data_IF_366231842134
#
_entry.id   IF_366231842134
#
_cell.length_a   1.000
_cell.length_b   1.000
_cell.length_c   1.000
_cell.angle_alpha   90.00
_cell.angle_beta   90.00
_cell.angle_gamma   90.00
#
_symmetry.space_group_name_H-M   'P 1'
#
loop_
_entity.id
_entity.type
_entity.pdbx_description
1 polymer ?
#
# COMPACT_ATOMS: atom_id res chain seq x y z
N UNK A 1 -5.25 31.61 -66.41
CA UNK A 1 -3.59 31.54 -65.54
C UNK A 1 -2.93 32.86 -65.06
N UNK A 2 -2.36 32.63 -63.52
CA UNK A 2 -2.63 31.88 -62.71
C UNK A 2 -3.04 32.48 -61.45
N UNK A 3 -3.23 31.79 -60.11
CA UNK A 3 -2.50 30.35 -59.65
C UNK A 3 -3.77 29.96 -58.72
N UNK A 4 -3.96 28.63 -58.36
CA UNK A 4 -4.93 27.99 -57.20
C UNK A 4 -4.21 27.99 -56.12
N UNK A 5 -4.48 28.78 -54.60
CA UNK A 5 -4.11 28.21 -53.34
C UNK A 5 -4.33 27.35 -53.05
N UNK A 6 -3.66 26.14 -52.37
CA UNK A 6 -3.90 25.47 -51.67
C UNK A 6 -4.09 25.31 -50.12
N UNK A 7 -4.73 25.40 -49.51
CA UNK A 7 -4.48 25.58 -47.75
C UNK A 7 -4.65 24.36 -47.48
N UNK A 8 -3.71 23.67 -47.22
CA UNK A 8 -3.37 22.57 -46.12
C UNK A 8 -3.37 22.44 -45.14
N UNK A 9 -4.65 22.66 -44.77
CA UNK A 9 -5.02 22.52 -42.89
C UNK A 9 -3.70 22.03 -42.11
N UNK A 10 -3.05 22.37 -41.68
CA UNK A 10 -1.79 20.96 -40.63
C UNK A 10 -2.80 21.27 -39.53
N UNK A 11 -3.39 19.84 -39.10
CA UNK A 11 -3.86 19.39 -38.06
C UNK A 11 -2.65 19.38 -36.62
N UNK A 12 -2.48 20.56 -36.46
CA UNK A 12 -1.48 20.36 -35.05
C UNK A 12 -2.73 19.04 -33.63
N UNK A 13 -1.98 18.11 -33.86
CA UNK A 13 -2.73 17.19 -32.70
C UNK A 13 -1.93 17.30 -31.43
N UNK A 14 -2.35 18.38 -30.95
CA UNK A 14 -2.19 18.49 -29.31
C UNK A 14 -2.23 17.53 -28.40
N UNK A 15 -1.28 16.64 -28.33
CA UNK A 15 -0.90 15.64 -27.16
C UNK A 15 -0.98 16.26 -25.77
N UNK A 16 -1.99 16.87 -25.09
CA UNK A 16 -1.99 17.56 -23.80
C UNK A 16 -1.70 16.06 -23.01
N UNK A 17 -0.50 15.98 -22.71
CA UNK A 17 -0.50 15.18 -21.72
C UNK A 17 -1.07 15.68 -20.23
N UNK A 18 -2.32 15.68 -20.14
CA UNK A 18 -2.99 15.92 -18.81
C UNK A 18 -2.29 14.96 -17.81
N UNK A 19 -1.33 15.14 -17.20
CA UNK A 19 -1.12 14.74 -15.69
C UNK A 19 -2.50 14.67 -14.85
N UNK A 20 -3.29 13.56 -14.71
CA UNK A 20 -4.64 13.73 -13.98
C UNK A 20 -4.57 13.63 -12.59
N UNK A 21 -4.31 14.83 -12.22
CA UNK A 21 -4.49 15.52 -10.80
C UNK A 21 -5.86 14.47 -10.04
N UNK A 22 -5.80 13.15 -9.51
CA UNK A 22 -6.71 12.73 -8.75
C UNK A 22 -6.65 13.47 -7.06
N UNK A 23 -7.50 14.11 -7.09
CA UNK A 23 -7.49 14.72 -5.46
C UNK A 23 -6.95 13.26 -4.36
N UNK A 24 -6.32 13.52 -3.44
CA UNK A 24 -6.74 12.30 -3.01
C UNK A 24 -7.90 12.17 -1.83
N UNK A 25 -8.10 11.05 -1.06
CA UNK A 25 -9.70 10.96 -0.51
C UNK A 25 -9.81 11.98 0.50
N UNK A 26 -11.33 12.70 0.68
CA UNK A 26 -11.17 13.45 1.71
C UNK A 26 -11.56 12.56 3.29
N UNK A 27 -10.79 12.90 3.71
CA UNK A 27 -10.44 12.16 4.85
C UNK A 27 -11.79 11.80 6.18
N UNK A 28 -12.71 12.73 5.73
CA UNK A 28 -14.36 12.79 6.06
C UNK A 28 -15.01 11.24 5.88
N UNK A 29 -14.64 10.44 4.13
CA UNK A 29 -14.85 9.38 4.05
C UNK A 29 -14.90 8.03 4.72
N UNK A 30 -13.68 8.25 5.52
CA UNK A 30 -13.20 7.28 6.31
C UNK A 30 -14.10 7.45 7.90
N UNK A 31 -13.47 8.45 8.25
CA UNK A 31 -13.90 9.09 9.95
C UNK A 31 -15.56 8.05 10.41
N UNK A 32 -16.16 8.09 8.79
CA UNK A 32 -17.73 7.35 9.61
C UNK A 32 -17.53 5.63 9.39
N UNK A 33 -16.46 5.44 9.21
CA UNK A 33 -16.01 3.91 9.15
C UNK A 33 -15.99 3.23 10.23
N UNK A 34 -15.63 3.66 11.47
CA UNK A 34 -14.77 3.57 12.71
C UNK A 34 -13.89 3.30 12.65
N UNK A 35 -12.29 2.80 13.53
CA UNK A 35 -11.20 2.75 14.14
C UNK A 35 -10.39 1.94 13.19
N UNK A 36 -9.48 1.72 12.47
CA UNK A 36 -9.14 0.45 12.17
C UNK A 36 -7.18 0.91 12.04
N UNK A 37 -6.33 -0.41 11.73
CA UNK A 37 -5.38 -0.62 12.11
C UNK A 37 -4.56 -0.58 10.43
N UNK A 38 -3.36 0.26 10.97
CA UNK A 38 -2.10 0.21 9.84
C UNK A 38 -1.09 -0.33 10.14
N UNK A 39 -0.06 -1.15 9.82
CA UNK A 39 0.67 -1.51 9.97
C UNK A 39 2.07 -1.02 9.34
N UNK A 40 2.61 0.09 9.45
CA UNK A 40 4.10 0.75 8.67
C UNK A 40 4.41 -0.43 8.86
N UNK A 41 5.27 -0.80 7.85
CA UNK A 41 6.18 -1.71 7.64
C UNK A 41 7.78 -0.94 6.57
N UNK A 42 9.04 -0.64 7.45
CA UNK A 42 10.01 0.31 6.77
C UNK A 42 10.97 -1.01 5.87
N UNK A 43 11.57 -1.56 5.04
CA UNK A 43 12.70 -1.91 4.27
C UNK A 43 14.24 -0.83 4.22
N UNK A 44 15.39 -2.18 3.48
CA UNK A 44 17.20 -1.61 3.31
C UNK A 44 16.94 -1.39 4.59
N UNK A 45 16.87 -0.45 5.53
CA UNK A 45 17.49 -0.10 7.09
C UNK A 45 18.01 -1.36 8.07
N UNK A 46 18.88 -0.99 8.78
CA UNK A 46 18.92 0.60 9.27
C UNK A 46 19.89 1.86 8.45
N UNK A 47 19.62 2.73 8.59
CA UNK A 47 20.16 3.99 8.11
C UNK A 47 20.65 4.80 9.20
N UNK A 48 22.09 4.92 9.70
CA UNK A 48 21.92 6.14 10.75
C UNK A 48 21.65 7.37 10.53
N UNK A 49 21.53 7.52 8.60
CA UNK A 49 20.68 8.97 8.43
C UNK A 49 19.19 8.90 8.78
N UNK A 50 19.29 7.69 8.47
CA UNK A 50 17.10 7.93 8.34
C UNK A 50 16.27 7.22 9.79
N UNK A 51 16.62 6.01 9.89
CA UNK A 51 16.18 5.36 10.71
C UNK A 51 15.71 6.33 12.37
N UNK A 52 16.97 7.03 12.56
CA UNK A 52 16.70 7.51 14.44
C UNK A 52 15.74 8.68 14.04
N UNK A 53 15.81 9.40 12.65
CA UNK A 53 14.89 10.77 13.00
C UNK A 53 13.57 10.18 12.65
N UNK A 54 13.30 8.71 11.68
CA UNK A 54 12.05 8.40 11.54
C UNK A 54 11.57 7.71 12.61
N UNK A 55 12.36 6.72 13.84
CA UNK A 55 12.14 6.51 14.95
C UNK A 55 11.25 7.59 16.07
N UNK A 56 11.78 9.24 15.53
CA UNK A 56 11.68 10.01 16.41
C UNK A 56 10.19 10.92 16.09
N UNK A 57 9.60 10.68 14.63
CA UNK A 57 8.60 11.08 14.33
C UNK A 57 7.64 9.82 14.37
N UNK A 58 8.02 8.40 14.68
CA UNK A 58 7.25 7.55 14.89
C UNK A 58 6.69 7.70 16.88
N UNK A 59 7.57 8.01 17.45
CA UNK A 59 7.50 8.69 18.83
C UNK A 59 6.53 9.62 19.06
N UNK A 60 6.73 10.58 18.30
CA UNK A 60 6.27 11.66 18.25
C UNK A 60 4.07 11.50 18.32
N UNK A 61 4.22 11.19 17.29
CA UNK A 61 2.89 10.14 17.07
C UNK A 61 2.00 9.26 17.33
N UNK A 62 3.20 8.28 18.86
CA UNK A 62 2.49 7.69 19.34
C UNK A 62 2.95 6.05 17.85
N UNK A 63 2.75 6.01 17.14
CA UNK A 63 3.04 5.21 16.14
C UNK A 63 3.91 3.78 16.19
N UNK A 64 3.50 2.91 15.96
CA UNK A 64 4.52 1.49 16.30
C UNK A 64 4.39 0.84 14.73
N UNK A 65 5.43 0.49 14.37
CA UNK A 65 5.85 -0.01 13.31
C UNK A 65 6.89 -1.33 13.05
N UNK A 66 7.49 -1.42 11.78
CA UNK A 66 8.20 -2.96 11.39
C UNK A 66 8.96 -2.42 10.82
N UNK A 67 10.35 -2.74 11.34
CA UNK A 67 11.50 -2.74 10.30
C UNK A 67 12.54 -4.23 9.46
N UNK A 68 12.06 -4.35 8.43
CA UNK A 68 12.51 -5.44 8.15
C UNK A 68 14.14 -4.99 7.27
N UNK A 69 15.09 -5.25 8.39
CA UNK A 69 16.72 -4.77 8.05
C UNK A 69 17.51 -5.72 7.55
N UNK A 70 18.14 -4.97 6.82
CA UNK A 70 19.16 -5.43 5.67
C UNK A 70 20.41 -6.11 6.90
N UNK A 71 21.20 -7.46 6.62
CA UNK A 71 22.31 -7.86 7.60
C UNK A 71 22.97 -7.16 7.70
N UNK A 72 23.86 -6.88 6.26
CA UNK A 72 25.04 -5.67 6.03
C UNK A 72 24.88 -4.34 6.74
N UNK A 73 23.45 -3.88 6.78
CA UNK A 73 23.64 -2.83 7.46
C UNK A 73 23.41 -2.18 9.02
N UNK A 74 23.49 -3.44 9.65
CA UNK A 74 23.32 -3.69 11.27
C UNK A 74 24.78 -3.40 11.30
N UNK A 75 25.84 -3.49 11.33
CA UNK A 75 26.92 -2.42 11.45
C UNK A 75 26.70 -1.08 11.68
N UNK A 76 27.43 -0.75 12.83
CA UNK A 76 27.73 0.71 13.18
C UNK A 76 25.97 0.82 13.17
N UNK A 77 24.87 0.34 13.16
CA UNK A 77 23.37 0.84 13.82
C UNK A 77 23.18 0.22 14.41
N UNK A 78 23.41 -0.74 15.34
CA UNK A 78 23.27 -1.90 16.54
C UNK A 78 22.45 -0.73 17.73
N UNK A 79 22.59 0.71 17.80
CA UNK A 79 21.65 1.50 18.73
C UNK A 79 20.61 1.49 18.29
N UNK A 80 20.26 1.61 16.61
CA UNK A 80 19.26 1.70 15.93
C UNK A 80 18.41 0.15 16.37
N UNK A 81 18.50 -0.82 16.62
CA UNK A 81 17.98 -2.13 16.42
C UNK A 81 17.70 -1.87 17.58
N UNK A 82 18.45 -2.09 18.57
CA UNK A 82 18.00 -1.62 20.01
C UNK A 82 17.07 -0.71 20.59
N UNK A 83 16.52 0.36 20.04
CA UNK A 83 15.54 1.46 20.04
C UNK A 83 14.35 0.71 19.30
N UNK A 84 14.70 0.26 18.22
CA UNK A 84 13.25 0.01 17.24
C UNK A 84 12.26 -1.26 18.29
N UNK A 85 13.77 -2.05 19.25
CA UNK A 85 12.55 -2.92 20.22
C UNK A 85 12.46 -2.20 21.57
N UNK A 86 13.37 -1.33 22.00
CA UNK A 86 12.72 -0.59 23.01
C UNK A 86 11.66 0.18 22.78
N UNK A 87 11.76 0.96 21.85
CA UNK A 87 10.46 1.60 21.95
C UNK A 87 9.00 1.16 21.28
N UNK A 88 9.41 -0.59 21.37
CA UNK A 88 8.11 -1.24 20.96
C UNK A 88 7.48 -1.59 19.20
N UNK A 89 8.45 -1.20 18.56
CA UNK A 89 8.58 -1.60 17.12
C UNK A 89 9.06 -3.23 16.78
N UNK A 90 8.92 -3.51 15.78
CA UNK A 90 9.05 -5.14 15.93
C UNK A 90 9.95 -5.68 14.43
N UNK A 91 11.17 -6.22 14.44
CA UNK A 91 12.41 -6.46 13.80
C UNK A 91 12.02 -7.84 12.66
N UNK A 92 11.39 -7.18 12.05
CA UNK A 92 11.85 -8.26 10.59
C UNK A 92 13.21 -8.72 9.79
N UNK A 93 13.34 -10.00 9.02
CA UNK A 93 14.76 -9.75 8.28
C UNK A 93 14.43 -9.87 6.55
N UNK A 94 15.31 -9.08 6.27
CA UNK A 94 14.75 -8.27 4.76
C UNK A 94 16.18 -9.33 4.44
N UNK A 95 17.02 -10.33 4.84
CA UNK A 95 18.40 -10.71 4.00
C UNK A 95 19.43 -10.11 4.53
N UNK A 96 21.02 -10.46 4.20
CA UNK A 96 21.76 -10.11 4.13
C UNK A 96 21.97 -8.78 3.49
N UNK A 97 21.70 -8.79 2.44
CA UNK A 97 22.01 -7.76 1.23
C UNK A 97 21.53 -6.97 0.05
N UNK A 98 21.14 -6.02 -0.36
CA UNK A 98 20.53 -5.64 -1.40
C UNK A 98 21.49 -4.96 -2.46
N UNK A 99 22.16 -5.97 -3.93
CA UNK A 99 21.60 -6.76 -4.65
C UNK A 99 21.95 -7.85 -4.19
N UNK A 100 21.13 -9.08 -3.53
CA UNK A 100 21.85 -10.36 -2.89
C UNK A 100 20.97 -11.26 -3.74
N UNK A 101 20.42 -12.17 -2.82
CA UNK A 101 19.72 -13.32 -2.59
C UNK A 101 18.06 -12.79 -2.72
N UNK A 102 17.61 -13.04 -4.01
CA UNK A 102 16.19 -12.65 -4.48
C UNK A 102 15.05 -13.68 -4.83
N UNK A 103 13.85 -13.73 -5.21
CA UNK A 103 12.83 -14.42 -5.66
C UNK A 103 13.16 -15.55 -6.65
N UNK A 104 13.54 -16.79 -6.17
CA UNK A 104 13.97 -17.54 -7.54
C UNK A 104 15.13 -18.06 -7.34
N UNK A 105 15.61 -17.82 -6.08
CA UNK A 105 17.04 -18.36 -5.43
C UNK A 105 16.74 -19.62 -5.34
N UNK A 106 17.95 -20.54 -5.35
CA UNK A 106 17.87 -21.56 -3.71
C UNK A 106 17.53 -21.22 -2.50
N UNK A 107 16.04 -22.47 -1.87
CA UNK A 107 15.93 -22.66 -0.83
C UNK A 107 17.20 -22.18 0.69
N UNK A 108 18.72 -23.11 0.00
CA UNK A 108 19.41 -22.93 1.07
C UNK A 108 20.83 -21.58 0.55
N UNK A 109 20.15 -20.88 0.11
CA UNK A 109 20.88 -19.52 -0.34
C UNK A 109 19.78 -18.57 0.42
N UNK A 110 18.62 -18.58 0.56
CA UNK A 110 17.74 -17.79 1.32
C UNK A 110 18.34 -18.27 2.84
N UNK A 111 17.83 -19.60 3.24
CA UNK A 111 17.89 -19.80 4.45
C UNK A 111 19.55 -18.99 5.05
N UNK A 112 20.42 -19.50 4.53
CA UNK A 112 21.73 -19.40 4.68
C UNK A 112 21.82 -17.75 4.96
N UNK A 113 21.50 -16.83 3.87
CA UNK A 113 21.27 -15.22 3.81
C UNK A 113 20.65 -15.04 4.95
N UNK A 114 19.14 -15.88 5.23
CA UNK A 114 18.25 -15.20 6.63
C UNK A 114 19.10 -15.61 8.08
N UNK A 115 19.59 -16.48 8.01
CA UNK A 115 20.76 -17.21 9.17
C UNK A 115 21.63 -16.41 9.52
N UNK A 116 22.45 -15.58 8.39
CA UNK A 116 23.36 -14.70 8.75
C UNK A 116 23.02 -13.47 9.18
N UNK A 117 21.70 -13.05 8.91
CA UNK A 117 20.67 -12.08 9.19
C UNK A 117 20.61 -11.84 10.43
N UNK A 118 20.30 -12.90 11.01
CA UNK A 118 19.18 -13.41 12.31
C UNK A 118 20.43 -13.59 13.70
N UNK A 119 21.77 -14.35 13.09
CA UNK A 119 23.09 -13.74 13.69
C UNK A 119 23.41 -12.51 14.31
N UNK A 120 23.44 -11.58 13.33
CA UNK A 120 23.67 -10.46 13.32
C UNK A 120 22.83 -9.13 14.04
N UNK A 121 21.41 -9.44 14.05
CA UNK A 121 20.13 -9.06 15.00
C UNK A 121 20.45 -9.17 16.21
N UNK A 122 21.10 -10.58 16.48
CA UNK A 122 20.75 -11.25 17.85
C UNK A 122 21.86 -10.72 18.72
N UNK A 123 22.96 -10.58 17.88
CA UNK A 123 24.48 -9.71 18.76
C UNK A 123 24.52 -8.23 18.95
N UNK A 124 23.70 -7.32 17.97
CA UNK A 124 23.25 -5.85 18.22
C UNK A 124 22.41 -5.87 18.94
N UNK A 125 21.37 -6.71 19.23
CA UNK A 125 19.89 -6.24 20.12
C UNK A 125 20.99 -6.71 22.00
N UNK A 126 21.58 -7.47 22.00
CA UNK A 126 21.92 -7.84 23.07
C UNK A 126 20.85 -7.67 24.45
N UNK A 127 21.40 -6.59 25.26
CA UNK A 127 20.11 -6.72 26.34
C UNK A 127 18.46 -6.96 26.11
N UNK A 128 18.15 -6.44 24.73
CA UNK A 128 16.93 -5.98 24.20
C UNK A 128 16.38 -7.29 22.87
N UNK A 129 17.34 -8.07 23.87
CA UNK A 129 17.11 -9.78 22.74
C UNK A 129 15.74 -10.58 23.14
N UNK A 130 15.63 -10.56 24.80
CA UNK A 130 14.48 -11.37 25.26
C UNK A 130 12.80 -10.67 24.08
N UNK A 131 12.65 -9.54 24.08
CA UNK A 131 10.99 -8.76 23.47
C UNK A 131 11.39 -9.79 21.91
N UNK A 132 12.29 -9.26 21.45
CA UNK A 132 12.41 -9.99 20.19
C UNK A 132 12.05 -11.64 19.85
N UNK A 133 12.73 -12.12 21.05
CA UNK A 133 12.74 -13.94 20.82
C UNK A 133 11.15 -14.29 21.41
N UNK A 134 10.73 -13.28 21.95
CA UNK A 134 9.61 -13.68 22.49
C UNK A 134 7.96 -13.28 21.88
N UNK A 135 8.30 -13.27 20.34
CA UNK A 135 7.53 -13.11 19.23
C UNK A 135 7.89 -14.40 18.03
N UNK A 136 6.75 -14.91 17.21
CA UNK A 136 7.37 -15.46 15.50
C UNK A 136 8.35 -14.86 15.10
N UNK A 137 9.43 -14.86 14.13
CA UNK A 137 9.75 -14.41 13.39
C UNK A 137 9.26 -13.80 11.88
N UNK A 138 9.75 -12.14 11.69
CA UNK A 138 9.42 -11.78 10.52
C UNK A 138 9.99 -11.95 9.57
N UNK A 139 9.79 -12.28 8.15
CA UNK A 139 10.71 -12.27 6.88
C UNK A 139 9.96 -11.78 5.98
N UNK A 140 10.67 -10.34 4.89
CA UNK A 140 9.96 -10.10 3.99
C UNK A 140 11.12 -10.32 2.71
N UNK A 141 10.88 -11.02 1.62
CA UNK A 141 11.86 -10.76 0.34
C UNK A 141 12.13 -9.81 -0.05
N UNK A 142 13.03 -9.60 -0.15
CA UNK A 142 13.84 -8.21 -0.85
C UNK A 142 13.32 -8.36 -2.61
N UNK A 143 12.44 -7.31 -2.76
CA UNK A 143 11.71 -7.14 -4.26
C UNK A 143 10.21 -7.61 -3.56
N UNK A 144 10.23 -8.20 -2.44
CA UNK A 144 8.44 -8.45 -2.99
C UNK A 144 7.83 -9.88 -3.21
N UNK A 145 9.04 -11.25 -3.28
CA UNK A 145 8.97 -11.98 -3.71
C UNK A 145 7.32 -13.16 -3.75
N UNK A 146 7.06 -13.77 -4.59
CA UNK A 146 6.11 -14.48 -4.46
C UNK A 146 5.64 -15.95 -3.92
N UNK A 147 6.93 -15.89 -2.96
CA UNK A 147 6.79 -17.55 -2.20
C UNK A 147 7.40 -17.00 -0.65
N UNK A 148 6.57 -17.60 0.09
CA UNK A 148 6.97 -17.56 1.41
C UNK A 148 8.20 -17.83 1.65
N UNK A 149 9.24 -17.84 2.82
CA UNK A 149 10.37 -18.27 3.42
C UNK A 149 10.43 -19.77 3.53
N UNK A 150 11.66 -20.56 3.25
CA UNK A 150 11.63 -22.02 3.11
C UNK A 150 11.75 -22.20 4.09
N UNK A 151 10.86 -22.39 5.22
CA UNK A 151 10.32 -22.50 6.83
C UNK A 151 11.24 -24.15 6.91
N UNK A 152 12.40 -24.66 7.95
CA UNK A 152 12.87 -25.72 8.57
C UNK A 152 11.77 -26.46 9.60
N UNK A 153 11.77 -27.67 10.38
CA UNK A 153 10.80 -28.37 11.42
C UNK A 153 11.31 -27.31 12.62
N UNK A 154 10.53 -27.06 13.15
CA UNK A 154 10.34 -26.70 14.02
C UNK A 154 10.40 -24.80 14.45
N UNK A 155 10.90 -24.14 13.20
CA UNK A 155 10.61 -22.61 12.61
C UNK A 155 9.57 -22.36 13.10
N UNK A 156 9.32 -21.04 13.32
CA UNK A 156 8.03 -19.92 13.50
C UNK A 156 8.38 -18.19 12.92
N UNK A 157 7.93 -18.48 11.61
CA UNK A 157 8.52 -18.00 10.56
C UNK A 157 7.19 -17.12 9.71
N UNK A 158 6.73 -16.01 9.62
CA UNK A 158 5.85 -15.50 9.26
C UNK A 158 6.23 -14.15 8.00
N UNK A 159 5.80 -14.81 6.57
CA UNK A 159 6.33 -13.96 5.56
C UNK A 159 5.44 -13.10 4.73
N UNK A 160 6.08 -11.75 4.61
CA UNK A 160 5.11 -10.34 4.61
C UNK A 160 5.56 -9.62 3.19
N UNK A 161 4.55 -9.77 2.44
CA UNK A 161 4.82 -8.32 1.63
C UNK A 161 3.77 -7.37 2.35
N UNK A 162 3.68 -6.33 1.50
CA UNK A 162 2.72 -5.42 1.92
C UNK A 162 0.91 -5.52 0.77
N UNK A 163 0.49 -4.64 1.36
CA UNK A 163 -0.52 -4.54 0.57
C UNK A 163 -1.10 -3.30 -0.59
N UNK A 164 0.31 -2.10 0.07
CA UNK A 164 0.32 -0.99 -0.38
C UNK A 164 1.84 -0.34 -0.56
N UNK A 165 2.09 -0.09 -1.55
CA UNK A 165 3.69 0.47 -1.94
C UNK A 165 3.47 2.31 -1.46
N UNK A 166 4.51 3.19 -0.85
CA UNK A 166 4.97 4.22 -1.27
C UNK A 166 5.72 4.43 -2.56
N UNK A 167 6.32 3.61 -3.27
CA UNK A 167 7.22 3.36 -3.60
C UNK A 167 8.35 4.40 -3.92
N UNK A 168 8.49 4.96 -2.44
CA UNK A 168 9.42 5.63 -2.38
C UNK A 168 11.20 5.50 -2.53
N UNK A 169 11.59 4.16 -2.88
CA UNK A 169 12.58 4.10 -2.98
C UNK A 169 13.22 4.50 -4.49
N UNK A 170 12.10 4.32 -5.72
CA UNK A 170 12.14 4.63 -7.24
C UNK A 170 12.62 6.11 -7.41
N UNK A 171 12.91 7.03 -6.38
CA UNK A 171 12.73 8.41 -7.22
C UNK A 171 14.37 8.92 -7.59
N UNK A 172 14.98 8.36 -8.35
CA UNK A 172 16.11 9.29 -9.15
C UNK A 172 15.57 10.40 -9.56
N UNK A 173 16.80 11.17 -9.83
CA UNK A 173 17.01 12.56 -10.19
C UNK A 173 16.12 13.13 -11.85
N UNK A 174 14.72 12.19 -11.96
CA UNK A 174 13.74 12.46 -12.51
C UNK A 174 13.41 14.22 -13.22
N UNK A 175 14.68 15.12 -12.77
CA UNK A 175 13.68 16.51 -13.00
C UNK A 175 12.54 16.96 -12.27
N UNK A 176 12.11 16.15 -10.71
CA UNK A 176 11.04 16.48 -10.13
C UNK A 176 11.95 17.12 -8.84
N UNK A 177 10.91 18.20 -8.19
CA UNK A 177 11.05 18.74 -6.87
C UNK A 177 11.01 17.69 -5.97
N UNK A 178 11.33 18.52 -4.95
CA UNK A 178 10.58 17.34 -3.71
C UNK A 178 9.44 17.45 -2.99
N UNK A 179 8.86 18.12 -3.40
CA UNK A 179 7.22 18.51 -3.32
C UNK A 179 5.99 17.60 -4.06
N UNK A 180 6.85 17.42 -5.52
CA UNK A 180 5.89 16.60 -6.25
C UNK A 180 6.31 15.14 -5.83
N UNK A 181 7.81 14.70 -5.54
CA UNK A 181 7.42 13.79 -5.10
C UNK A 181 6.85 12.91 -3.54
N UNK A 182 6.98 13.98 -2.56
CA UNK A 182 6.39 13.92 -1.62
C UNK A 182 4.41 13.40 -1.77
N UNK A 183 4.29 14.42 -2.47
CA UNK A 183 2.66 14.35 -3.42
C UNK A 183 2.88 13.29 -4.00
N UNK A 184 3.62 12.26 -4.60
CA UNK A 184 3.24 10.83 -5.48
C UNK A 184 3.65 9.97 -4.67
N UNK A 185 4.14 9.85 -3.35
CA UNK A 185 4.29 9.20 -2.54
C UNK A 185 2.95 8.99 -1.73
N UNK A 186 2.36 9.89 -1.43
CA UNK A 186 1.10 10.56 -0.90
C UNK A 186 0.11 9.76 -1.31
N UNK A 187 -0.12 10.06 -3.08
CA UNK A 187 -0.91 9.43 -3.94
C UNK A 187 -0.99 7.76 -3.87
N UNK A 188 0.10 7.31 -3.85
CA UNK A 188 0.18 5.92 -4.23
C UNK A 188 -0.46 5.12 -3.31
N UNK A 189 0.00 5.48 -1.51
CA UNK A 189 -0.55 5.31 -0.43
C UNK A 189 -1.70 6.10 -0.47
N UNK A 190 -2.30 6.69 -0.84
CA UNK A 190 -4.32 7.40 -0.23
C UNK A 190 -5.17 7.01 -1.71
N UNK A 191 -4.59 7.66 -2.74
CA UNK A 191 -5.10 7.54 -3.82
C UNK A 191 -5.43 6.18 -4.99
N UNK A 192 -4.18 5.27 -4.08
CA UNK A 192 -4.28 4.19 -5.21
C UNK A 192 -2.92 3.95 -6.34
N UNK A 193 -2.23 3.41 -6.26
CA UNK A 193 -1.05 3.06 -7.39
C UNK A 193 -1.60 2.38 -8.55
N UNK A 194 -0.81 3.21 -9.80
CA UNK A 194 -1.31 2.38 -10.79
C UNK A 194 -0.58 1.24 -11.25
N UNK A 195 0.26 0.72 -10.60
CA UNK A 195 1.55 0.17 -11.05
C UNK A 195 1.52 -1.81 -11.67
N UNK A 196 0.15 -2.11 -11.09
CA UNK A 196 -0.30 -3.28 -11.13
C UNK A 196 -1.90 -3.13 -11.94
N UNK A 197 -2.37 -2.02 -12.37
CA UNK A 197 -3.23 -2.23 -13.45
C UNK A 197 -5.09 -2.33 -11.77
N UNK A 198 -4.70 -2.54 -10.22
CA UNK A 198 -5.67 -2.60 -9.52
C UNK A 198 -4.99 -1.39 -8.30
N UNK A 199 -6.00 -0.27 -8.66
CA UNK A 199 -6.39 1.07 -7.60
C UNK A 199 -6.56 0.60 -6.13
N UNK A 200 -5.28 0.12 -5.53
CA UNK A 200 -5.36 0.21 -3.91
C UNK A 200 -4.80 0.83 -3.34
N UNK A 201 -5.57 1.81 -2.58
CA UNK A 201 -4.58 2.55 -1.54
C UNK A 201 -4.84 1.61 0.30
N UNK A 202 -4.56 2.50 0.90
CA UNK A 202 -4.18 1.93 2.53
C UNK A 202 -5.74 1.39 2.97
N UNK A 203 -6.86 2.57 1.91
CA UNK A 203 -8.14 2.21 2.64
C UNK A 203 -8.60 1.15 2.07
N UNK A 204 -7.84 0.87 1.28
CA UNK A 204 -9.04 -0.53 0.67
C UNK A 204 -9.27 -1.76 1.62
N UNK A 205 -8.18 -1.96 2.33
CA UNK A 205 -8.16 -3.08 3.01
C UNK A 205 -8.77 -2.96 4.73
N UNK A 206 -9.12 -1.87 4.98
CA UNK A 206 -10.24 -1.86 6.28
C UNK A 206 -9.16 -2.21 7.06
N UNK A 207 -9.37 -3.23 8.58
CA UNK A 207 -8.63 -3.00 9.35
C UNK A 207 -7.43 -4.05 8.98
N UNK A 208 -6.15 -3.89 9.06
CA UNK A 208 -5.08 -4.95 9.16
C UNK A 208 -4.17 -4.29 7.91
N UNK A 209 -4.48 -3.14 7.32
CA UNK A 209 -3.66 -2.87 6.18
C UNK A 209 -2.29 -3.15 6.43
N UNK A 210 -1.11 -3.24 5.32
CA UNK A 210 0.29 -3.56 5.47
C UNK A 210 0.70 -2.57 4.39
N UNK A 211 1.64 -1.70 4.70
CA UNK A 211 2.10 -0.51 3.71
C UNK A 211 4.05 -1.05 3.93
N UNK A 212 3.95 -0.70 2.67
CA UNK A 212 5.61 -0.91 2.75
C UNK A 212 6.07 0.28 2.20
N UNK A 213 7.02 0.79 2.88
CA UNK A 213 8.28 2.06 2.96
C UNK A 213 9.84 2.03 3.24
N UNK A 214 10.46 2.88 2.92
CA UNK A 214 11.86 2.61 2.87
C UNK A 214 12.15 3.07 4.20
N UNK A 215 13.57 2.94 5.25
CA UNK A 215 14.19 3.96 5.91
C UNK A 215 15.73 4.24 5.59
N UNK A 216 15.88 4.26 4.29
CA UNK A 216 16.82 5.10 4.00
C UNK A 216 17.05 6.01 3.10
N UNK A 217 16.15 6.94 3.07
CA UNK A 217 15.71 8.07 2.36
C UNK A 217 15.26 9.14 2.49
N UNK A 218 14.98 10.00 2.40
CA UNK A 218 14.59 11.78 2.83
C UNK A 218 13.16 11.49 2.33
N UNK A 219 12.80 10.47 1.27
CA UNK A 219 11.28 11.13 1.14
C UNK A 219 10.28 10.41 1.97
N UNK A 220 10.63 9.08 2.77
CA UNK A 220 9.79 8.49 3.60
C UNK A 220 10.04 9.14 4.59
N UNK A 221 11.39 10.23 5.29
CA UNK A 221 11.15 10.79 6.35
C UNK A 221 10.45 12.20 6.25
N UNK A 222 10.44 12.60 5.26
CA UNK A 222 9.57 14.09 5.06
C UNK A 222 8.21 13.94 5.06
N UNK A 223 7.88 12.78 4.25
CA UNK A 223 5.79 12.23 4.16
C UNK A 223 5.89 11.88 5.16
N UNK A 224 6.20 11.02 6.46
CA UNK A 224 5.66 10.34 7.85
C UNK A 224 4.80 11.66 8.32
N UNK A 225 5.79 12.33 8.65
CA UNK A 225 4.75 12.99 9.94
C UNK A 225 3.42 13.54 9.59
N UNK A 226 3.08 14.04 7.93
CA UNK A 226 1.04 14.75 7.42
C UNK A 226 0.90 13.03 6.96
N UNK A 227 1.53 11.78 6.77
CA UNK A 227 0.41 10.99 6.79
C UNK A 227 0.11 9.92 7.47
N UNK A 228 1.03 10.07 8.84
CA UNK A 228 0.64 9.91 10.02
C UNK A 228 -0.69 10.82 10.91
N UNK A 229 -0.32 11.74 10.45
CA UNK A 229 -1.61 12.89 11.08
C UNK A 229 -2.97 12.76 9.96
N UNK A 230 -3.00 12.86 8.96
CA UNK A 230 -3.81 12.38 8.21
C UNK A 230 -4.80 11.12 8.30
N UNK A 231 -3.61 10.04 8.57
CA UNK A 231 -4.60 8.79 8.95
C UNK A 231 -5.20 8.87 10.41
N UNK A 232 -4.20 9.47 11.33
CA UNK A 232 -5.19 9.73 12.50
C UNK A 232 -6.04 10.23 12.60
N UNK A 233 -6.10 11.10 11.91
CA UNK A 233 -7.94 12.13 12.01
C UNK A 233 -8.87 11.56 10.86
N UNK A 234 -8.53 10.51 10.59
CA UNK A 234 -9.78 9.73 9.96
C UNK A 234 -9.87 8.10 10.44
N UNK A 235 -9.26 8.53 12.12
CA UNK A 235 -9.30 6.56 12.88
C UNK A 235 -8.45 5.77 12.92
N UNK A 236 -6.91 6.00 12.18
CA UNK A 236 -5.99 4.91 11.99
C UNK A 236 -5.12 4.68 13.28
N UNK A 237 -5.26 3.72 13.69
CA UNK A 237 -4.25 3.05 14.78
C UNK A 237 -3.15 2.27 14.18
N UNK A 238 -2.02 2.71 14.66
CA UNK A 238 -0.60 2.40 14.52
C UNK A 238 0.00 1.10 14.83
N UNK A 239 0.26 -0.35 14.49
CA UNK A 239 0.49 -1.02 15.37
C UNK A 239 1.69 -1.84 14.54
N UNK A 240 2.83 -2.45 15.13
CA UNK A 240 3.53 -3.53 14.69
C UNK A 240 3.46 -5.00 14.24
N UNK A 241 3.50 -5.52 13.12
CA UNK A 241 3.63 -6.92 13.06
C UNK A 241 4.29 -7.86 13.86
N UNK A 242 3.29 -9.21 14.43
CA UNK A 242 2.63 -9.52 13.31
C UNK A 242 1.24 -9.29 13.91
N UNK A 243 0.14 -9.13 12.37
CA UNK A 243 -1.31 -9.17 12.98
C UNK A 243 -1.68 -9.93 14.03
N UNK A 244 -2.54 -9.77 15.14
CA UNK A 244 -3.45 -10.81 15.89
C UNK A 244 -4.29 -11.99 15.26
N UNK A 245 -3.94 -12.08 13.83
CA UNK A 245 -5.13 -13.03 12.75
C UNK A 245 -4.50 -13.90 12.12
N UNK A 246 -2.25 -13.51 11.91
CA UNK A 246 -1.68 -14.30 11.27
C UNK A 246 -0.88 -15.29 11.61
N UNK A 247 -0.70 -16.02 10.92
CA UNK A 247 0.05 -17.57 11.69
C UNK A 247 1.41 -17.93 10.98
N UNK A 248 2.02 -18.09 12.05
CA UNK A 248 3.51 -18.81 11.77
C UNK A 248 3.48 -19.48 10.78
N UNK A 249 4.55 -19.55 9.95
CA UNK A 249 4.58 -20.30 8.44
C UNK A 249 3.42 -20.61 7.24
N UNK A 250 3.33 -18.84 6.88
CA UNK A 250 2.11 -19.06 6.02
C UNK A 250 2.69 -17.72 5.62
N UNK A 251 2.59 -17.33 4.53
CA UNK A 251 2.21 -15.71 3.95
C UNK A 251 0.68 -14.89 3.49
N UNK A 252 0.37 -14.45 4.58
CA UNK A 252 -1.15 -14.00 4.52
C UNK A 252 -0.91 -12.69 3.83
N UNK A 253 0.06 -11.77 3.56
CA UNK A 253 -0.10 -10.91 2.34
C UNK A 253 0.79 -11.53 1.39
N UNK A 254 0.28 -10.57 -0.02
CA UNK A 254 0.75 -11.01 -1.17
C UNK A 254 0.83 -9.93 -2.40
N UNK A 255 1.62 -9.68 -2.94
CA UNK A 255 1.31 -8.40 -4.11
C UNK A 255 0.39 -8.67 -4.78
N UNK A 256 -0.46 -7.47 -5.06
CA UNK A 256 -1.69 -7.47 -6.46
C UNK A 256 -2.84 -8.37 -5.94
N UNK A 257 -3.04 -8.53 -4.93
CA UNK A 257 -4.08 -9.29 -4.08
C UNK A 257 -5.07 -8.57 -3.63
N UNK A 258 -6.46 -8.39 -4.23
CA UNK A 258 -7.52 -7.38 -3.72
C UNK A 258 -7.93 -7.72 -2.42
N UNK A 259 -8.90 -7.02 -1.78
CA UNK A 259 -8.84 -6.40 -0.44
C UNK A 259 -10.48 -7.62 -0.47
N UNK A 260 -10.11 -8.41 0.85
CA UNK A 260 -11.48 -9.63 0.99
C UNK A 260 -12.49 -9.10 0.95
N UNK A 261 -13.79 -9.24 -0.22
CA UNK A 261 -15.23 -8.95 0.16
C UNK A 261 -16.00 -9.40 1.45
N UNK A 262 -15.43 -8.54 2.47
CA UNK A 262 -16.94 -8.70 3.51
C UNK A 262 -18.28 -8.38 3.22
N UNK A 263 -19.00 -8.90 3.60
CA UNK A 263 -20.68 -8.93 3.79
C UNK A 263 -20.82 -7.20 3.77
N UNK A 264 -20.17 -6.44 4.37
CA UNK A 264 -20.32 -4.80 3.76
C UNK A 264 -21.41 -3.90 5.06
N UNK A 265 -21.65 -2.34 5.08
CA UNK A 265 -22.24 -2.01 6.19
C UNK A 265 -23.54 -1.89 5.69
N UNK A 266 -24.89 -1.94 5.97
CA UNK A 266 -25.99 -1.72 5.47
C UNK A 266 -25.81 -0.27 5.35
N UNK A 267 -26.19 0.33 4.27
CA UNK A 267 -26.26 2.12 4.36
C UNK A 267 -25.13 2.41 4.04
N UNK A 268 -24.02 1.78 4.33
CA UNK A 268 -22.42 2.35 4.10
C UNK A 268 -22.49 3.04 2.11
N UNK A 269 -21.73 4.31 2.19
CA UNK A 269 -21.31 4.19 1.02
C UNK A 269 -20.02 4.62 0.62
N UNK A 270 -19.34 4.44 -0.73
CA UNK A 270 -18.07 4.85 -0.59
C UNK A 270 -18.01 5.70 -1.92
N UNK A 271 -17.37 6.76 -1.94
CA UNK A 271 -16.79 7.48 -3.28
C UNK A 271 -16.31 6.75 -4.39
N UNK A 272 -16.09 6.90 -5.56
CA UNK A 272 -15.90 6.33 -6.80
C UNK A 272 -15.64 6.95 -7.90
N UNK A 273 -14.55 6.55 -8.87
CA UNK A 273 -14.56 7.39 -9.93
C UNK A 273 -14.83 6.14 -11.53
N UNK A 274 -15.13 6.61 -12.44
CA UNK A 274 -15.55 6.16 -13.84
C UNK A 274 -13.69 5.93 -14.65
N UNK A 275 -13.13 4.53 -14.95
CA UNK A 275 -12.32 4.14 -15.40
C UNK A 275 -12.55 4.32 -16.78
N UNK A 276 -13.11 4.23 -17.00
CA UNK A 276 -13.33 4.59 -19.08
C UNK A 276 -15.18 4.85 -19.24
N UNK A 277 -15.46 4.98 -20.75
CA UNK A 277 -16.84 5.08 -20.83
C UNK A 277 -17.66 3.58 -20.14
N UNK A 278 -18.61 4.01 -19.61
CA UNK A 278 -19.37 2.76 -18.93
C UNK A 278 -21.00 3.22 -18.93
N UNK A 279 -21.66 1.95 -18.75
CA UNK A 279 -23.80 2.07 -18.55
C UNK A 279 -23.72 1.75 -17.49
N UNK A 280 -24.63 2.94 -17.03
CA UNK A 280 -24.84 2.61 -15.84
C UNK A 280 -26.55 1.55 -16.07
N UNK A 281 -26.98 0.71 -15.22
CA UNK A 281 -27.55 -0.31 -15.95
C UNK A 281 -29.00 -0.20 -14.50
N UNK A 282 -30.31 -1.24 -14.76
CA UNK A 282 -31.47 -1.37 -14.15
C UNK A 282 -30.62 -2.21 -13.13
N UNK A 283 -29.84 -3.37 -13.36
CA UNK A 283 -29.65 -4.63 -12.88
C UNK A 283 -27.82 -5.04 -13.13
N UNK A 284 -27.36 -6.00 -12.21
CA UNK A 284 -25.78 -6.23 -12.09
C UNK A 284 -25.70 -7.12 -13.31
N UNK A 285 -25.85 -6.72 -14.43
CA UNK A 285 -25.90 -7.72 -15.76
C UNK A 285 -25.76 -6.56 -17.26
N UNK A 286 -25.18 -7.45 -18.25
CA UNK A 286 -24.70 -6.47 -19.69
C UNK A 286 -25.90 -6.80 -20.38
N UNK A 287 -26.82 -7.56 -19.82
CA UNK A 287 -28.02 -7.82 -20.68
C UNK A 287 -29.22 -6.81 -20.46
N UNK A 288 -29.19 -6.08 -18.94
CA UNK A 288 -29.71 -5.30 -18.01
C UNK A 288 -30.23 -3.72 -19.20
N UNK A 289 -31.58 -3.56 -18.64
CA UNK A 289 -31.90 -1.84 -18.96
C UNK A 289 -30.71 -0.89 -18.83
N UNK A 290 -30.10 -0.49 -20.15
CA UNK A 290 -29.41 0.73 -19.98
C UNK A 290 -30.20 2.10 -19.37
N UNK A 291 -29.57 2.29 -18.69
CA UNK A 291 -30.71 3.97 -17.26
C UNK A 291 -29.49 4.58 -18.31
N UNK A 292 -28.07 4.64 -18.27
CA UNK A 292 -27.51 5.41 -18.93
C UNK A 292 -26.03 4.98 -20.22
N UNK A 293 -26.59 5.50 -21.16
CA UNK A 293 -25.46 5.10 -22.36
C UNK A 293 -24.36 4.93 -21.75
N UNK A 294 -23.79 5.99 -21.80
CA UNK A 294 -22.23 6.52 -21.87
C UNK A 294 -22.07 7.41 -20.92
N UNK A 295 -22.00 7.17 -19.30
CA UNK A 295 -21.27 7.87 -18.06
C UNK A 295 -19.69 7.66 -18.75
N UNK A 296 -18.85 9.27 -18.90
CA UNK A 296 -17.67 9.09 -19.47
C UNK A 296 -16.79 9.01 -18.43
N UNK A 297 -15.64 9.12 -18.59
CA UNK A 297 -14.25 8.79 -17.93
C UNK A 297 -14.27 9.56 -16.72
N UNK A 298 -13.46 9.49 -15.43
CA UNK A 298 -13.25 10.51 -14.77
C UNK A 298 -14.61 11.14 -13.95
N UNK A 299 -15.62 10.70 -14.28
CA UNK A 299 -17.35 10.39 -13.72
C UNK A 299 -17.14 10.33 -12.34
N UNK A 300 -17.39 12.03 -11.42
CA UNK A 300 -17.09 10.84 -9.95
C UNK A 300 -19.28 9.95 -9.87
N UNK A 301 -18.90 9.09 -8.98
CA UNK A 301 -19.86 8.16 -8.58
C UNK A 301 -20.08 8.38 -6.99
N UNK A 302 -21.30 7.84 -6.39
CA UNK A 302 -21.30 7.44 -5.21
C UNK A 302 -21.86 5.70 -4.74
N UNK A 303 -20.94 5.29 -4.64
CA UNK A 303 -21.18 3.38 -4.54
C UNK A 303 -21.52 3.10 -3.18
N UNK A 304 -22.98 3.05 -3.54
CA UNK A 304 -23.98 2.60 -2.72
C UNK A 304 -23.85 0.94 -2.15
N UNK A 305 -23.21 0.32 -3.10
CA UNK A 305 -23.36 -1.41 -2.48
C UNK A 305 -22.67 -2.34 -3.55
N UNK A 306 -22.52 -3.44 -3.56
CA UNK A 306 -22.12 -4.45 -4.30
C UNK A 306 -22.49 -5.84 -5.24
N UNK A 307 -22.41 -6.12 -6.17
CA UNK A 307 -22.82 -8.02 -6.42
C UNK A 307 -21.64 -8.01 -6.93
N UNK A 308 -21.46 -9.91 -7.34
CA UNK A 308 -20.30 -10.25 -8.01
C UNK A 308 -19.66 -9.36 -9.27
N UNK A 309 -19.05 -8.71 -9.49
CA UNK A 309 -18.33 -7.61 -10.85
C UNK A 309 -19.17 -6.53 -10.97
N UNK A 310 -20.05 -6.01 -9.80
CA UNK A 310 -20.71 -4.85 -10.40
C UNK A 310 -20.31 -4.06 -8.78
N UNK A 311 -20.90 -2.73 -9.38
CA UNK A 311 -21.12 -1.96 -7.94
C UNK A 311 -22.47 -1.26 -8.16
N UNK A 312 -23.34 -1.35 -7.57
CA UNK A 312 -24.21 0.02 -7.46
C UNK A 312 -23.80 0.96 -6.77
N UNK A 313 -24.24 1.78 -7.99
CA UNK A 313 -23.69 3.59 -7.56
C UNK A 313 -24.80 4.52 -7.88
N UNK A 314 -24.91 5.34 -7.01
CA UNK A 314 -25.74 6.79 -7.77
C UNK A 314 -25.35 7.53 -8.19
N UNK A 315 -25.62 7.80 -9.34
CA UNK A 315 -24.76 9.24 -10.15
C UNK A 315 -25.95 10.55 -10.54
N UNK A 316 -25.65 11.46 -10.60
CA UNK A 316 -26.83 12.67 -10.45
C UNK A 316 -28.14 12.13 -9.80
N UNK A 317 -28.48 11.40 -8.74
CA UNK A 317 -29.64 11.16 -8.08
C UNK A 317 -30.59 9.74 -9.30
N UNK A 318 -29.19 9.20 -9.48
CA UNK A 318 -30.40 7.68 -10.38
C UNK A 318 -29.48 6.75 -9.86
N UNK A 319 -30.07 5.77 -9.07
CA UNK A 319 -29.35 4.72 -8.76
C UNK A 319 -29.66 3.77 -10.45
N UNK A 320 -27.93 2.62 -10.11
CA UNK A 320 -28.19 1.93 -10.89
C UNK A 320 -27.31 0.85 -10.89
N UNK A 321 -26.27 0.23 -11.64
CA UNK A 321 -25.55 -0.86 -11.76
C UNK A 321 -24.24 -0.40 -12.31
N UNK A 322 -22.95 -0.12 -12.63
CA UNK A 322 -21.60 -0.57 -13.27
C UNK A 322 -21.04 -1.48 -13.28
N UNK A 323 -20.42 -1.68 -14.42
CA UNK A 323 -19.38 -3.03 -14.00
C UNK A 323 -18.37 -2.91 -12.87
N UNK A 324 -17.76 -3.39 -12.22
CA UNK A 324 -16.37 -2.72 -11.41
C UNK A 324 -15.59 -3.06 -11.94
N UNK A 325 -15.31 -3.32 -13.38
CA UNK A 325 -13.83 -2.98 -13.92
C UNK A 325 -13.98 -1.86 -14.67
N UNK A 326 -14.59 -0.93 -14.36
CA UNK A 326 -14.62 0.26 -14.90
C UNK A 326 -14.86 1.51 -14.00
N UNK A 327 -15.44 1.10 -12.69
CA UNK A 327 -15.20 2.00 -11.48
C UNK A 327 -14.01 1.44 -10.56
N UNK A 328 -13.58 2.39 -10.06
CA UNK A 328 -12.85 2.41 -9.12
C UNK A 328 -12.98 2.98 -7.46
N UNK A 329 -13.08 2.33 -6.85
CA UNK A 329 -14.18 2.64 -5.70
C UNK A 329 -13.20 2.87 -4.29
N UNK A 330 -13.28 4.15 -3.76
CA UNK A 330 -12.31 4.98 -2.67
C UNK A 330 -13.42 4.58 -1.21
N UNK A 331 -12.14 3.25 -0.47
CA UNK A 331 -12.55 3.15 0.71
C UNK A 331 -12.22 1.36 0.65
N UNK A 332 -12.79 0.80 1.41
CA UNK A 332 -12.66 -0.53 2.35
C UNK A 332 -13.79 -1.27 1.09
N UNK A 333 -13.56 -1.91 0.26
CA UNK A 333 -14.70 -3.00 -0.23
C UNK A 333 -15.11 -3.60 0.43
N UNK A 334 -14.45 -4.19 2.36
CA UNK A 334 -15.48 -4.81 3.00
C UNK A 334 -16.23 -3.53 3.97
N UNK A 335 -16.87 -2.37 3.53
CA UNK A 335 -17.75 -1.33 3.90
C UNK A 335 -18.91 -1.80 3.20
N UNK A 336 -18.51 -1.79 1.59
CA UNK A 336 -19.66 -1.66 0.76
C UNK A 336 -20.91 -2.77 1.04
N UNK A 337 -21.95 -2.96 1.40
CA UNK A 337 -22.85 -3.88 1.69
C UNK A 337 -22.99 -4.95 0.16
N UNK A 338 -23.00 -6.09 0.28
CA UNK A 338 -23.20 -6.94 -0.54
C UNK A 338 -24.58 -6.92 -1.02
N UNK A 339 -25.32 -6.77 -1.64
CA UNK A 339 -26.81 -7.10 -2.36
C UNK A 339 -26.88 -8.20 -3.37
N UNK A 340 -27.55 -8.99 -3.00
CA UNK A 340 -28.07 -10.16 -3.94
C UNK A 340 -29.09 -10.04 -4.63
#
# INVERSE_FOLDING_TARGET
>A
MPKHLRFTGFVCTIFILVLTFFPPQSPEAHADSGPFRVYLTFEDGPTAAYTPPILDILAEYNAKATFFVIGFQIEANEASLQRIIREGHTIGNHLWQEPGVYAGAPDEDVQASYDRTEAAIRDALGPELSPYDAQPKLFRQPGGGVKPFPVREGEQIISYNWHVSGNDCGFGDNGKSAAEIDEQVINNLTGGSSLDRAYFSVFSYGDGVVIGLHDVNRVTERILPSFLEYLQDVGASFEALPRPFDAPNTMPIRLGVPPVRGQGIPGATLPGVTLDYVRLRATPSTNAEILVADVPIETPVTVIGRAEGWYQVEINGQIGWMSAKYVAVIGPIPNLALIE
#
